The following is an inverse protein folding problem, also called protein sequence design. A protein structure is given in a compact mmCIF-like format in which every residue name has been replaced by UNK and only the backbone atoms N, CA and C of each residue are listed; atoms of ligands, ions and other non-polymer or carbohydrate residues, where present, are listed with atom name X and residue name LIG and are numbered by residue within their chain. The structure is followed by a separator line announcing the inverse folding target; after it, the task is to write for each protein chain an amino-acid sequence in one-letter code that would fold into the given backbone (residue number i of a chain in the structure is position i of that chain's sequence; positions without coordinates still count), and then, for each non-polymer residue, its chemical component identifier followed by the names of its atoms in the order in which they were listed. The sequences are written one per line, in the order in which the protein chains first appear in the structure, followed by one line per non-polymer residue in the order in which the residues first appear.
data_IF_511242823660
#
_entry.id   IF_511242823660
#
_cell.length_a   1.000
_cell.length_b   1.000
_cell.length_c   1.000
_cell.angle_alpha   90.00
_cell.angle_beta   90.00
_cell.angle_gamma   90.00
#
_symmetry.space_group_name_H-M   'P 1'
#
loop_
_entity.id
_entity.type
_entity.pdbx_description
1 polymer ?
#
# COMPACT_ATOMS: atom_id res chain seq x y z
N UNK A 1 -26.18 17.04 4.28
CA UNK A 1 -25.18 16.97 3.76
C UNK A 1 -24.41 15.87 5.16
N UNK A 2 -23.99 14.81 4.93
CA UNK A 2 -23.53 13.57 5.26
C UNK A 2 -22.04 14.18 6.16
N UNK A 3 -22.45 14.10 7.35
CA UNK A 3 -20.91 14.56 8.06
C UNK A 3 -19.82 13.75 7.71
N UNK A 4 -18.42 13.88 7.35
CA UNK A 4 -17.65 12.99 7.16
C UNK A 4 -17.00 12.46 8.25
N UNK A 5 -16.62 11.20 8.23
CA UNK A 5 -16.28 9.96 9.37
C UNK A 5 -15.10 10.97 10.53
N UNK A 6 -15.67 10.94 11.50
CA UNK A 6 -14.68 11.93 12.51
C UNK A 6 -13.06 11.88 12.37
N UNK A 7 -12.47 9.92 12.02
CA UNK A 7 -11.59 9.76 11.37
C UNK A 7 -11.44 9.24 10.08
N UNK A 8 -10.99 10.70 9.28
CA UNK A 8 -10.63 10.28 7.58
C UNK A 8 -10.03 11.61 7.11
N UNK A 9 -9.31 10.69 6.63
CA UNK A 9 -8.23 11.45 5.41
C UNK A 9 -8.99 11.61 4.33
N UNK A 10 -8.69 12.88 3.96
CA UNK A 10 -8.77 13.99 2.18
C UNK A 10 -7.88 13.65 1.60
N UNK A 11 -8.21 12.57 0.61
CA UNK A 11 -6.93 12.15 -0.65
C UNK A 11 -7.54 12.94 -1.40
N UNK A 12 -6.35 13.12 -2.59
CA UNK A 12 -6.69 13.68 -3.88
C UNK A 12 -7.47 13.20 -5.12
N UNK A 13 -8.48 13.66 -5.86
CA UNK A 13 -9.12 12.64 -6.81
C UNK A 13 -7.64 12.76 -7.94
N UNK A 14 -7.86 11.63 -8.35
CA UNK A 14 -6.65 10.93 -8.90
C UNK A 14 -7.53 10.23 -10.14
N UNK A 15 -7.52 10.57 -11.69
CA UNK A 15 -7.98 10.21 -12.66
C UNK A 15 -7.75 8.92 -12.93
N UNK A 16 -8.71 7.90 -13.70
CA UNK A 16 -8.00 6.82 -14.45
C UNK A 16 -6.98 7.01 -15.69
N UNK A 17 -7.22 8.47 -16.01
CA UNK A 17 -6.17 8.82 -16.99
C UNK A 17 -4.77 9.10 -17.06
N UNK A 18 -4.63 9.68 -15.60
CA UNK A 18 -3.25 10.07 -14.75
C UNK A 18 -3.05 8.11 -14.42
N UNK A 19 -3.52 7.39 -14.54
CA UNK A 19 -2.75 5.56 -14.45
C UNK A 19 -2.26 5.63 -15.61
N UNK A 20 -1.03 5.96 -15.45
CA UNK A 20 0.49 5.68 -16.07
C UNK A 20 0.92 4.34 -15.77
N UNK A 21 0.82 3.61 -16.98
CA UNK A 21 1.07 1.82 -17.29
C UNK A 21 2.65 1.76 -16.39
N UNK A 22 2.94 2.90 -15.92
CA UNK A 22 4.33 2.93 -14.84
C UNK A 22 4.47 3.39 -13.44
N UNK A 23 3.01 3.30 -13.10
CA UNK A 23 2.90 4.13 -11.47
C UNK A 23 1.64 3.36 -10.72
N UNK A 24 1.79 2.61 -9.88
CA UNK A 24 0.41 2.38 -9.15
C UNK A 24 -0.48 3.09 -9.06
N UNK A 25 -1.08 3.84 -8.85
CA UNK A 25 -2.67 4.52 -8.92
C UNK A 25 -2.60 4.66 -7.33
N UNK A 26 -2.63 3.74 -6.46
CA UNK A 26 -2.62 3.99 -4.88
C UNK A 26 -1.45 4.31 -4.41
N UNK A 27 -0.39 4.33 -5.64
CA UNK A 27 1.00 4.94 -4.99
C UNK A 27 0.89 6.29 -5.04
N UNK A 28 0.81 6.69 -6.59
CA UNK A 28 0.48 7.78 -7.06
C UNK A 28 -0.66 8.73 -5.66
N UNK A 29 -1.74 8.57 -6.16
CA UNK A 29 -2.66 8.88 -4.47
C UNK A 29 -2.02 9.42 -3.14
N UNK A 30 -1.33 8.68 -2.67
CA UNK A 30 -0.28 8.67 -1.33
C UNK A 30 0.95 9.74 -1.62
N UNK A 31 1.42 9.90 -2.65
CA UNK A 31 2.67 10.28 -2.55
C UNK A 31 1.69 12.62 -3.02
N UNK A 32 0.68 12.24 -3.70
CA UNK A 32 -0.39 13.31 -4.00
C UNK A 32 -0.84 14.12 -2.36
N UNK A 33 -1.23 13.14 -1.98
CA UNK A 33 -1.90 13.53 -0.32
C UNK A 33 -0.59 14.35 0.25
N UNK A 34 0.57 14.00 0.05
CA UNK A 34 1.64 13.89 1.06
C UNK A 34 2.55 15.70 0.18
N UNK A 35 1.79 16.19 -0.84
CA UNK A 35 1.93 17.51 -1.92
C UNK A 35 3.25 16.72 -2.82
N UNK A 36 3.55 15.77 -3.08
CA UNK A 36 4.52 15.46 -4.50
C UNK A 36 3.72 14.63 -5.45
N UNK A 37 4.04 15.71 -6.27
CA UNK A 37 3.64 15.01 -8.06
C UNK A 37 5.03 14.39 -8.38
N UNK A 38 4.70 12.59 -8.82
CA UNK A 38 5.44 11.58 -9.30
C UNK A 38 4.88 11.08 -10.32
N UNK A 39 4.24 11.32 -11.13
CA UNK A 39 3.73 10.51 -12.26
C UNK A 39 4.29 11.27 -13.35
N UNK A 40 4.82 12.54 -13.42
CA UNK A 40 4.85 13.52 -14.46
C UNK A 40 6.37 13.00 -15.17
N UNK A 41 7.42 11.63 -14.34
CA UNK A 41 8.57 11.47 -14.80
C UNK A 41 8.76 9.95 -15.10
N UNK A 42 7.27 9.39 -15.03
CA UNK A 42 7.43 7.61 -14.86
C UNK A 42 7.49 7.41 -16.65
N UNK A 43 8.93 7.30 -17.09
CA UNK A 43 8.75 7.43 -18.54
C UNK A 43 9.22 6.10 -19.44
N UNK A 44 8.99 4.92 -18.78
CA UNK A 44 8.79 3.56 -19.57
C UNK A 44 7.55 2.67 -19.27
N UNK A 45 7.13 2.53 -20.24
CA UNK A 45 6.25 1.73 -20.42
C UNK A 45 5.80 -0.16 -20.01
N UNK A 46 6.70 -0.11 -19.39
CA UNK A 46 7.06 -1.60 -18.94
C UNK A 46 5.84 -2.08 -17.65
N UNK A 47 5.08 -2.61 -17.77
CA UNK A 47 4.08 -3.25 -16.41
C UNK A 47 4.93 -3.29 -14.65
N UNK A 48 4.68 -1.98 -14.38
CA UNK A 48 5.07 -1.98 -13.25
C UNK A 48 5.26 -2.28 -11.98
N UNK A 49 5.38 -3.73 -11.57
CA UNK A 49 5.21 -4.51 -10.14
C UNK A 49 4.96 -2.92 -9.38
N UNK A 50 4.22 -3.23 -7.87
CA UNK A 50 4.12 -2.42 -6.77
C UNK A 50 5.28 -1.96 -6.26
N UNK A 51 6.41 -2.93 -6.08
CA UNK A 51 7.76 -2.25 -5.60
C UNK A 51 8.46 -1.45 -6.68
N UNK A 52 8.15 -0.97 -7.70
CA UNK A 52 8.97 -0.47 -9.16
C UNK A 52 8.02 0.85 -8.51
N UNK A 53 6.54 1.19 -8.30
CA UNK A 53 6.22 2.39 -7.55
C UNK A 53 6.45 2.69 -5.99
N UNK A 54 6.91 2.01 -5.32
CA UNK A 54 7.40 2.08 -4.20
C UNK A 54 8.66 2.60 -4.56
N UNK A 55 9.48 1.85 -5.03
CA UNK A 55 11.03 2.33 -5.42
C UNK A 55 11.72 3.74 -5.84
N UNK A 56 10.36 4.45 -6.80
CA UNK A 56 10.08 5.48 -7.39
C UNK A 56 10.04 6.57 -6.72
N UNK A 57 8.80 6.23 -5.41
CA UNK A 57 8.52 7.06 -4.87
C UNK A 57 9.64 7.44 -3.58
N UNK A 58 10.26 6.29 -3.10
CA UNK A 58 11.53 6.25 -2.28
C UNK A 58 12.66 7.22 -2.90
N UNK A 59 12.88 7.36 -4.45
CA UNK A 59 13.93 8.04 -5.03
C UNK A 59 13.48 9.63 -4.96
N UNK A 60 12.86 9.86 -4.73
CA UNK A 60 11.84 10.70 -4.30
C UNK A 60 12.03 11.60 -3.02
N UNK A 61 12.07 10.95 -2.13
CA UNK A 61 12.32 11.39 -0.72
C UNK A 61 10.51 10.84 -0.12
N UNK A 62 10.60 9.91 0.07
CA UNK A 62 9.64 8.87 0.82
C UNK A 62 10.53 7.76 1.30
N UNK A 63 10.47 7.60 2.77
CA UNK A 63 10.49 6.11 3.26
C UNK A 63 8.88 5.03 3.30
N UNK A 64 9.00 4.13 2.70
CA UNK A 64 8.51 2.87 2.63
C UNK A 64 8.46 1.79 3.62
N UNK A 65 7.73 1.21 4.01
CA UNK A 65 7.21 0.10 5.12
C UNK A 65 6.18 -0.91 4.17
N UNK A 66 6.74 -2.00 4.04
CA UNK A 66 5.80 -3.13 3.85
C UNK A 66 5.68 -4.00 4.93
N UNK A 67 4.70 -4.36 5.38
CA UNK A 67 5.05 -4.96 7.01
C UNK A 67 2.94 -5.78 7.23
N UNK A 68 3.11 -6.74 8.31
CA UNK A 68 1.57 -7.27 8.12
C UNK A 68 1.33 -6.19 9.27
N UNK A 69 0.08 -6.24 9.11
CA UNK A 69 -0.58 -4.99 10.08
C UNK A 69 -1.46 -6.03 10.61
N UNK A 70 -3.19 -4.86 11.54
CA UNK A 70 -4.05 -5.21 12.03
C UNK A 70 -5.19 -3.91 11.82
N UNK A 71 -6.43 -4.88 12.09
CA UNK A 71 -7.48 -2.96 12.41
C UNK A 71 -6.98 -2.25 13.02
N UNK A 72 -6.39 -2.75 14.42
CA UNK A 72 -5.90 -1.76 15.06
C UNK A 72 -5.11 -0.76 14.62
N UNK A 73 -3.69 -1.14 14.22
CA UNK A 73 -2.75 -0.61 13.51
C UNK A 73 -3.15 0.36 11.98
N UNK A 74 -3.67 -0.48 11.10
CA UNK A 74 -4.57 0.52 10.22
C UNK A 74 -5.39 1.93 10.80
N UNK A 75 -6.29 1.64 12.18
CA UNK A 75 -6.98 3.02 12.64
C UNK A 75 -5.74 4.03 13.50
N UNK A 76 -5.22 3.56 13.93
CA UNK A 76 -3.79 4.26 14.32
C UNK A 76 -2.70 5.18 13.15
N UNK A 77 -2.86 4.52 12.43
CA UNK A 77 -2.07 5.20 10.82
C UNK A 77 -3.49 6.28 10.17
N UNK A 78 -4.29 6.13 10.48
CA UNK A 78 -5.37 7.43 10.52
C UNK A 78 -5.35 8.24 11.03
N UNK A 79 -5.46 7.75 12.16
CA UNK A 79 -5.42 8.73 13.20
C UNK A 79 -3.95 9.62 13.78
N UNK A 80 -3.19 9.02 12.57
CA UNK A 80 -1.58 9.48 12.51
C UNK A 80 -1.58 10.84 11.49
N UNK A 81 -2.88 10.58 10.61
CA UNK A 81 -2.42 11.50 9.26
C UNK A 81 -1.57 10.46 8.44
N UNK A 82 -1.32 9.17 8.12
CA UNK A 82 -0.75 8.43 7.33
C UNK A 82 -1.69 7.88 6.84
N UNK A 83 -2.09 7.66 5.29
CA UNK A 83 -2.95 6.89 4.98
C UNK A 83 -2.27 5.60 4.17
N UNK A 84 -2.69 3.89 5.35
CA UNK A 84 -2.33 3.25 4.17
C UNK A 84 -2.96 2.76 3.54
N UNK A 85 -1.88 1.96 2.39
CA UNK A 85 -2.53 0.57 1.78
C UNK A 85 -2.42 -0.40 2.06
N UNK A 86 -3.20 -1.36 1.47
CA UNK A 86 -3.49 -2.53 1.79
C UNK A 86 -3.60 -3.42 0.73
N UNK A 87 -3.34 -4.80 0.84
CA UNK A 87 -2.77 -6.08 -0.43
C UNK A 87 -4.93 -6.38 0.17
N UNK A 88 -5.54 -6.62 -0.96
CA UNK A 88 -6.42 -7.54 -0.88
C UNK A 88 -6.48 -8.73 -1.79
N UNK A 89 -7.13 -9.90 -1.33
CA UNK A 89 -7.03 -10.78 -2.46
C UNK A 89 -7.62 -10.75 -3.86
N UNK A 90 -7.07 -10.74 -4.76
CA UNK A 90 -7.98 -10.96 -6.05
C UNK A 90 -8.95 -11.29 -6.23
N UNK A 91 -10.14 -10.59 -7.05
CA UNK A 91 -11.83 -10.93 -7.05
C UNK A 91 -11.17 -11.75 -8.90
N UNK A 92 -12.08 -13.17 -8.50
CA UNK A 92 -12.25 -14.20 -9.34
C UNK A 92 -10.45 -14.39 -9.95
N UNK A 93 -9.64 -14.60 -9.06
CA UNK A 93 -8.41 -15.42 -10.02
C UNK A 93 -7.29 -14.31 -10.63
N UNK A 94 -7.41 -13.16 -10.46
CA UNK A 94 -6.98 -12.07 -11.64
C UNK A 94 -6.79 -11.54 -10.54
N UNK A 95 -4.87 -11.17 -10.30
CA UNK A 95 -4.18 -10.04 -9.84
C UNK A 95 -4.84 -9.48 -8.51
N UNK A 96 -3.86 -9.74 -7.34
CA UNK A 96 -3.42 -9.16 -6.37
C UNK A 96 -4.06 -7.69 -6.25
N UNK A 97 -5.11 -7.24 -5.51
CA UNK A 97 -5.94 -5.73 -5.38
C UNK A 97 -5.45 -5.07 -4.32
N UNK A 98 -4.52 -3.68 -4.73
CA UNK A 98 -4.19 -2.52 -3.67
C UNK A 98 -5.09 -1.41 -3.57
N UNK A 99 -5.69 -0.90 -2.59
CA UNK A 99 -6.53 -0.10 -1.96
C UNK A 99 -5.69 0.66 -0.89
N UNK A 100 -5.99 1.94 -1.02
CA UNK A 100 -5.91 2.84 -0.16
C UNK A 100 -6.94 2.98 1.19
N UNK A 101 -7.33 2.75 2.38
CA UNK A 101 -7.75 2.93 3.58
C UNK A 101 -7.56 4.73 3.77
N UNK A 102 -8.83 5.42 3.54
CA UNK A 102 -9.06 6.56 4.09
C UNK A 102 -9.31 6.92 5.10
N UNK A 103 -10.01 6.27 5.49
CA UNK A 103 -10.79 6.54 7.39
C UNK A 103 -11.52 5.36 7.72
N UNK A 104 -12.13 5.55 9.10
CA UNK A 104 -13.01 4.31 9.57
C UNK A 104 -14.17 5.31 10.34
N UNK A 105 -15.48 3.89 10.52
CA UNK A 105 -16.30 4.77 11.18
C UNK A 105 -16.44 3.72 12.06
N UNK A 106 -16.04 4.12 13.91
CA UNK A 106 -16.07 3.53 14.73
C UNK A 106 -17.56 2.87 15.33
N UNK A 107 -19.09 3.91 15.42
CA UNK A 107 -20.10 3.13 15.48
C UNK A 107 -20.57 2.43 14.27
N UNK A 108 -20.35 2.83 13.44
CA UNK A 108 -21.05 1.90 11.99
C UNK A 108 -20.10 0.50 11.89
N UNK A 109 -18.76 0.66 12.37
CA UNK A 109 -17.78 -0.43 12.45
C UNK A 109 -17.75 -0.61 10.81
N UNK A 110 -17.18 0.66 10.48
CA UNK A 110 -16.72 0.23 8.53
C UNK A 110 -15.17 0.90 8.33
N UNK A 111 -14.30 0.20 7.77
CA UNK A 111 -13.59 0.51 6.85
C UNK A 111 -14.08 1.25 5.78
N UNK A 112 -13.30 2.76 5.51
CA UNK A 112 -13.48 3.75 4.58
C UNK A 112 -12.75 3.40 3.46
N UNK A 113 -12.70 3.09 2.49
CA UNK A 113 -11.49 2.64 1.51
C UNK A 113 -11.66 3.89 -0.13
N UNK A 114 -10.58 4.51 -0.48
CA UNK A 114 -10.51 5.39 -1.57
C UNK A 114 -11.48 4.69 -3.03
N UNK A 115 -12.01 5.56 -3.31
CA UNK A 115 -12.40 5.32 -5.19
C UNK A 115 -11.91 6.03 -5.87
N UNK A 116 -11.50 6.00 -6.65
CA UNK A 116 -11.14 7.05 -7.53
C UNK A 116 -12.05 7.94 -8.48
N UNK A 117 -12.63 6.92 -8.97
CA UNK A 117 -14.09 7.67 -9.97
C UNK A 117 -15.25 6.67 -9.17
N UNK A 118 -16.13 6.97 -9.14
CA UNK A 118 -16.69 8.40 -8.95
C UNK A 118 -16.25 8.98 -7.56
N UNK A 119 -16.16 10.13 -7.04
CA UNK A 119 -15.96 11.08 -5.90
C UNK A 119 -16.78 10.28 -5.07
N UNK A 120 -16.49 9.49 -4.49
CA UNK A 120 -17.40 8.64 -3.50
C UNK A 120 -16.06 7.87 -2.23
N UNK A 121 -16.67 7.11 -1.43
CA UNK A 121 -15.94 6.34 -0.91
C UNK A 121 -16.56 5.29 -0.50
N UNK A 122 -15.62 3.86 -0.93
CA UNK A 122 -15.98 2.52 -0.55
C UNK A 122 -15.80 2.26 1.16
N UNK A 123 -16.98 1.77 1.45
CA UNK A 123 -17.53 1.47 3.43
C UNK A 123 -18.13 -0.05 3.30
N UNK A 124 -16.79 -0.42 3.79
CA UNK A 124 -16.76 -1.95 3.83
C UNK A 124 -17.01 -2.44 5.62
N UNK A 125 -17.77 -3.50 5.64
CA UNK A 125 -17.80 -3.73 6.91
C UNK A 125 -16.74 -4.23 7.47
N UNK A 126 -15.85 -3.80 8.91
CA UNK A 126 -14.68 -3.70 9.43
C UNK A 126 -14.47 -5.37 9.63
N UNK A 127 -15.34 -6.46 10.10
CA UNK A 127 -15.55 -7.63 10.07
C UNK A 127 -15.31 -8.54 8.39
N UNK A 128 -15.65 -7.75 7.79
CA UNK A 128 -15.72 -8.43 6.19
C UNK A 128 -14.34 -8.18 5.84
N UNK A 129 -13.90 -7.20 5.42
CA UNK A 129 -12.56 -5.90 5.49
C UNK A 129 -11.24 -7.06 6.28
N UNK A 130 -11.34 -7.32 7.54
CA UNK A 130 -10.93 -8.00 8.53
C UNK A 130 -10.20 -9.72 7.63
N UNK A 131 -11.80 -10.13 7.22
CA UNK A 131 -11.69 -11.50 7.06
C UNK A 131 -10.55 -11.81 5.63
N UNK A 132 -11.48 -10.75 4.51
CA UNK A 132 -10.55 -11.18 3.08
C UNK A 132 -9.60 -10.18 3.37
N UNK A 133 -9.01 -9.37 4.30
CA UNK A 133 -7.41 -8.98 3.60
C UNK A 133 -6.51 -9.94 4.77
N UNK A 134 -6.99 -11.42 5.63
CA UNK A 134 -6.34 -12.19 6.61
C UNK A 134 -5.88 -13.09 5.28
N UNK A 135 -6.52 -13.30 4.17
CA UNK A 135 -6.36 -13.83 2.59
C UNK A 135 -5.47 -13.63 2.40
N UNK A 136 -4.15 -11.97 2.74
CA UNK A 136 -3.48 -12.14 2.11
C UNK A 136 -2.02 -11.14 2.87
N UNK A 137 -2.36 -12.31 3.92
CA UNK A 137 -1.22 -11.97 5.89
C UNK A 137 -1.65 -10.39 6.21
N UNK A 138 -2.45 -9.71 6.06
CA UNK A 138 -3.09 -8.46 6.34
C UNK A 138 -1.84 -7.52 5.86
N UNK A 139 -1.38 -7.96 4.64
CA UNK A 139 -0.17 -7.02 3.99
C UNK A 139 -0.51 -5.61 4.30
N UNK A 140 -0.13 -4.45 4.62
CA UNK A 140 0.23 -3.54 4.31
C UNK A 140 1.22 -2.65 4.03
N UNK A 141 0.91 -1.63 3.32
CA UNK A 141 1.98 -0.58 2.67
C UNK A 141 1.94 0.77 3.79
N UNK A 142 2.82 1.18 3.83
CA UNK A 142 2.61 3.06 4.52
C UNK A 142 3.79 3.65 3.48
N UNK A 143 3.84 4.95 3.56
CA UNK A 143 4.80 5.79 3.07
C UNK A 143 4.83 7.06 3.23
N UNK A 144 5.55 8.01 4.03
CA UNK A 144 5.79 8.78 4.51
C UNK A 144 6.95 10.12 3.71
N UNK A 145 6.74 11.12 4.10
CA UNK A 145 8.17 12.02 4.09
C UNK A 145 9.22 11.70 4.35
N UNK A 146 10.39 10.99 4.26
CA UNK A 146 11.52 10.77 4.30
C UNK A 146 11.70 11.46 5.58
N UNK A 147 12.19 12.26 6.26
CA UNK A 147 11.98 13.39 7.34
C UNK A 147 10.94 13.21 8.27
N UNK A 148 9.52 12.94 8.27
CA UNK A 148 8.84 12.73 9.17
C UNK A 148 8.74 10.73 9.83
N UNK A 149 10.04 10.04 8.94
CA UNK A 149 9.84 8.41 9.39
C UNK A 149 10.33 8.36 10.88
N UNK A 150 10.54 9.31 11.63
CA UNK A 150 10.77 9.09 12.94
C UNK A 150 9.39 8.98 13.75
N UNK A 151 8.31 9.73 12.88
CA UNK A 151 6.67 8.83 13.77
C UNK A 151 6.63 7.57 14.11
N UNK A 152 7.66 6.63 12.76
CA UNK A 152 7.05 5.38 13.22
C UNK A 152 8.48 4.60 14.05
N UNK A 153 9.26 5.08 14.49
CA UNK A 153 10.43 5.02 15.05
C UNK A 153 10.54 3.92 16.68
N UNK A 154 9.31 4.21 17.21
CA UNK A 154 8.55 3.16 18.48
C UNK A 154 7.62 1.90 17.76
N UNK A 155 7.67 1.67 16.61
CA UNK A 155 6.74 0.61 15.97
C UNK A 155 7.66 -0.22 15.61
N UNK A 156 6.93 -1.63 16.62
CA UNK A 156 7.61 -2.84 16.14
C UNK A 156 6.65 -3.22 14.64
N UNK A 157 7.06 -2.93 13.39
CA UNK A 157 6.63 -3.23 12.25
C UNK A 157 6.79 -4.50 12.04
N UNK A 158 6.13 -5.35 12.14
CA UNK A 158 6.42 -6.83 11.63
C UNK A 158 6.64 -7.57 10.12
N UNK A 159 7.65 -8.47 10.12
CA UNK A 159 8.12 -8.93 8.64
C UNK A 159 8.26 -7.75 7.60
N UNK A 160 8.89 -6.55 8.07
CA UNK A 160 9.17 -5.62 7.14
C UNK A 160 10.29 -6.08 6.03
N UNK A 161 11.30 -6.95 6.45
CA UNK A 161 12.32 -7.04 5.78
C UNK A 161 11.89 -8.32 4.26
N UNK A 162 11.09 -9.50 4.85
CA UNK A 162 10.18 -10.86 4.33
C UNK A 162 9.68 -9.90 3.25
N UNK A 163 8.64 -8.88 3.72
CA UNK A 163 7.54 -8.67 2.83
C UNK A 163 8.30 -7.91 1.65
N UNK A 164 9.11 -7.02 1.97
CA UNK A 164 9.54 -6.29 1.22
C UNK A 164 10.22 -7.40 0.46
N UNK A 165 11.00 -7.86 0.54
CA UNK A 165 11.44 -9.39 -0.31
C UNK A 165 10.58 -9.96 -1.35
N UNK A 166 9.29 -10.25 -1.10
CA UNK A 166 8.48 -10.84 -1.12
C UNK A 166 7.65 -10.04 -2.68
N UNK A 167 8.10 -8.87 -2.52
CA UNK A 167 7.29 -7.36 -3.72
C UNK A 167 8.46 -7.58 -4.40
N UNK A 168 10.03 -7.46 -4.18
CA UNK A 168 11.05 -7.02 -4.99
C UNK A 168 11.13 -8.25 -6.20
N UNK A 169 11.10 -10.17 -5.29
CA UNK A 169 10.66 -10.89 -5.91
C UNK A 169 9.52 -11.06 -7.16
N UNK A 170 8.29 -10.54 -6.59
CA UNK A 170 7.14 -10.38 -7.66
C UNK A 170 7.58 -9.97 -9.00
N UNK A 171 8.26 -8.24 -8.57
CA UNK A 171 8.78 -7.38 -9.57
C UNK A 171 9.63 -8.13 -10.00
N UNK A 172 10.71 -8.91 -10.11
CA UNK A 172 11.58 -9.65 -11.25
C UNK A 172 10.91 -10.99 -11.85
N UNK A 173 10.14 -11.62 -11.30
CA UNK A 173 8.81 -12.67 -11.83
C UNK A 173 8.34 -11.69 -12.85
N UNK A 174 7.22 -10.81 -12.50
CA UNK A 174 6.71 -10.06 -13.93
C UNK A 174 7.75 -9.47 -15.00
N UNK A 175 8.81 -9.37 -14.61
CA UNK A 175 9.66 -8.51 -15.85
C UNK A 175 10.32 -9.68 -16.41
N UNK A 176 10.01 -10.94 -16.16
CA UNK A 176 10.50 -12.37 -16.61
C UNK A 176 12.01 -12.97 -16.39
N UNK A 177 12.43 -11.82 -15.33
CA UNK A 177 13.72 -12.57 -14.08
C UNK A 177 13.24 -13.75 -13.02
N UNK A 178 12.67 -14.74 -13.85
CA UNK A 178 12.34 -15.51 -12.70
C UNK A 178 13.12 -16.42 -11.98
N UNK A 179 14.64 -16.68 -13.03
CA UNK A 179 16.08 -17.03 -11.70
C UNK A 179 16.21 -16.28 -10.97
N UNK A 180 16.38 -14.96 -10.78
CA UNK A 180 16.49 -14.01 -9.65
C UNK A 180 15.38 -13.93 -8.88
N UNK A 181 14.27 -14.04 -9.06
CA UNK A 181 12.84 -13.79 -8.21
C UNK A 181 13.50 -15.16 -7.51
N UNK A 182 13.68 -16.47 -8.21
CA UNK A 182 13.72 -17.39 -7.16
C UNK A 182 15.01 -17.26 -6.32
N UNK A 183 16.21 -16.97 -6.49
CA UNK A 183 16.98 -16.98 -5.83
C UNK A 183 16.79 -15.84 -4.71
N UNK A 184 16.47 -14.63 -4.96
CA UNK A 184 15.88 -14.08 -3.89
C UNK A 184 15.18 -14.14 -2.68
N UNK A 185 14.06 -15.07 -3.41
CA UNK A 185 12.79 -15.94 -2.33
C UNK A 185 14.15 -17.00 -1.42
N UNK A 186 15.12 -17.71 -2.21
CA UNK A 186 15.50 -18.67 -1.31
C UNK A 186 16.61 -18.26 -0.32
N UNK A 187 17.48 -17.06 -0.93
CA UNK A 187 18.54 -15.98 0.02
C UNK A 187 17.11 -15.94 1.24
N UNK A 188 16.73 -15.34 1.15
CA UNK A 188 15.52 -14.83 2.28
C UNK A 188 14.72 -16.11 3.47
N UNK A 189 14.47 -16.75 2.74
CA UNK A 189 14.32 -18.27 3.96
C UNK A 189 15.57 -18.56 4.22
N UNK A 190 16.49 -18.97 3.98
CA UNK A 190 17.95 -19.25 4.18
C UNK A 190 18.51 -18.30 5.21
N UNK A 191 18.36 -17.16 5.18
CA UNK A 191 18.33 -16.19 6.35
C UNK A 191 17.51 -16.54 7.81
N UNK A 192 16.02 -16.88 7.74
CA UNK A 192 15.51 -16.97 8.47
C UNK A 192 15.86 -18.44 9.54
N UNK A 193 16.13 -19.46 8.98
CA UNK A 193 16.91 -20.54 9.54
C UNK A 193 17.91 -20.43 10.05
N UNK A 194 18.77 -19.32 10.19
CA UNK A 194 20.03 -19.22 11.10
C UNK A 194 20.34 -18.33 12.01
N UNK A 195 18.93 -18.06 12.30
CA UNK A 195 18.68 -17.09 13.78
C UNK A 195 18.13 -18.18 14.43
#
# INVERSE_FOLDING_TARGET
MESQPEHFLNLPLVSKSEESSSLPLVVNVVAKYWGEDIAQQAADERRTAMIDGIAHAESRGFASYIYKSSIKDLKKRIDQGIPPIVIMPGVHGTVQHAMVVSGYNSEERRMITYVPEPDTVGAIPEAKFQQEWEQDDMTAIIMVPSDMKEVLKNDSLKFVKSNRVCFEAEGLRLRGNVNDAIEKLQNATAKCFRN
#
